data_IF_954170951375
#
_entry.id   IF_954170951375
#
_cell.length_a   1.000
_cell.length_b   1.000
_cell.length_c   1.000
_cell.angle_alpha   90.00
_cell.angle_beta   90.00
_cell.angle_gamma   90.00
#
_symmetry.space_group_name_H-M   'P 1'
#
loop_
_entity.id
_entity.type
_entity.pdbx_description
1 polymer ?
#
# COMPACT_ATOMS: atom_id res chain seq x y z
N UNK A 1 19.42 -13.57 26.27
CA UNK A 1 18.53 -12.83 26.48
C UNK A 1 17.94 -11.70 24.97
N UNK A 2 19.50 -11.22 24.82
CA UNK A 2 19.10 -10.20 23.18
C UNK A 2 18.67 -11.32 22.18
N UNK A 3 19.65 -12.31 21.70
CA UNK A 3 18.74 -13.40 21.07
C UNK A 3 17.64 -14.13 21.11
N UNK A 4 17.10 -14.12 22.11
CA UNK A 4 15.60 -14.52 22.76
C UNK A 4 14.69 -13.75 21.88
N UNK A 5 14.86 -12.23 22.60
CA UNK A 5 14.06 -11.18 21.93
C UNK A 5 14.16 -10.98 20.73
N UNK A 6 15.18 -11.62 19.90
CA UNK A 6 15.31 -11.28 18.41
C UNK A 6 14.72 -12.60 17.91
N UNK A 7 14.21 -13.39 18.36
CA UNK A 7 13.58 -14.60 18.13
C UNK A 7 11.68 -14.44 18.11
N UNK A 8 11.62 -13.67 19.55
CA UNK A 8 10.35 -13.17 19.57
C UNK A 8 9.83 -12.46 18.57
N UNK A 9 10.71 -11.33 18.54
CA UNK A 9 9.92 -10.31 17.14
C UNK A 9 10.23 -10.95 16.25
N UNK A 10 10.95 -11.86 15.31
CA UNK A 10 11.00 -12.20 14.27
C UNK A 10 9.72 -13.13 13.71
N UNK A 11 9.90 -14.18 14.90
CA UNK A 11 8.27 -14.95 14.95
C UNK A 11 7.17 -14.29 14.79
N UNK A 12 7.05 -13.25 15.72
CA UNK A 12 5.91 -12.40 15.43
C UNK A 12 5.51 -11.78 13.99
N UNK A 13 7.31 -11.41 13.09
CA UNK A 13 6.59 -10.60 12.15
C UNK A 13 6.34 -11.72 10.85
N UNK A 14 6.72 -12.55 11.03
CA UNK A 14 6.43 -13.85 10.65
C UNK A 14 4.90 -14.06 10.44
N UNK A 15 4.41 -14.25 11.69
CA UNK A 15 2.93 -14.53 11.65
C UNK A 15 2.25 -13.23 11.20
N UNK A 16 2.48 -12.03 10.94
CA UNK A 16 2.45 -10.92 10.63
C UNK A 16 2.30 -10.63 9.14
N UNK A 17 2.95 -11.11 8.66
CA UNK A 17 3.07 -11.37 7.35
C UNK A 17 2.48 -13.03 6.04
N UNK A 18 2.52 -13.59 7.06
CA UNK A 18 1.64 -14.50 7.17
C UNK A 18 0.46 -15.05 6.16
N UNK A 19 -0.35 -14.63 6.59
CA UNK A 19 -1.64 -13.89 5.49
C UNK A 19 -1.43 -13.30 4.02
N UNK A 20 -0.35 -12.42 3.95
CA UNK A 20 0.10 -11.80 2.71
C UNK A 20 1.02 -12.91 2.19
N UNK A 21 1.47 -13.55 2.44
CA UNK A 21 2.51 -14.31 1.63
C UNK A 21 1.64 -15.64 1.32
N UNK A 22 1.26 -15.91 2.14
CA UNK A 22 0.06 -17.49 1.69
C UNK A 22 -0.97 -16.87 0.69
N UNK A 23 -1.33 -15.24 0.03
CA UNK A 23 -2.12 -15.29 -0.69
C UNK A 23 -1.61 -14.92 -1.71
N UNK A 24 0.24 -14.98 -1.71
CA UNK A 24 0.94 -13.93 -2.93
C UNK A 24 0.92 -15.26 -4.08
N UNK A 25 0.64 -14.30 -5.35
CA UNK A 25 0.40 -15.20 -6.62
C UNK A 25 1.79 -14.30 -7.13
N UNK A 26 2.45 -15.29 -7.49
CA UNK A 26 3.11 -15.02 -8.69
C UNK A 26 3.65 -14.27 -10.16
N UNK A 27 1.87 -14.41 -10.20
CA UNK A 27 1.89 -14.32 -11.79
C UNK A 27 1.04 -12.84 -11.71
N UNK A 28 0.82 -12.24 -11.25
CA UNK A 28 0.06 -10.87 -10.78
C UNK A 28 0.36 -10.02 -10.08
N UNK A 29 0.65 -8.96 -10.96
CA UNK A 29 1.23 -7.56 -10.40
C UNK A 29 0.40 -7.01 -9.15
N UNK A 30 -0.75 -7.35 -9.14
CA UNK A 30 -2.02 -7.00 -7.85
C UNK A 30 -1.02 -7.00 -6.29
N UNK A 31 -0.41 -8.52 -6.08
CA UNK A 31 0.16 -8.78 -5.38
C UNK A 31 1.83 -7.99 -4.68
N UNK A 32 2.26 -7.45 -6.07
CA UNK A 32 3.49 -6.17 -5.84
C UNK A 32 2.67 -5.53 -4.56
N UNK A 33 1.42 -4.57 -4.86
CA UNK A 33 0.73 -3.87 -4.62
C UNK A 33 -0.14 -4.14 -2.93
N UNK A 34 -0.12 -5.35 -3.15
CA UNK A 34 -0.01 -6.40 -1.36
C UNK A 34 0.57 -5.93 -1.04
N UNK A 35 1.94 -6.70 -1.21
CA UNK A 35 2.98 -6.78 -0.50
C UNK A 35 3.34 -4.99 0.08
N UNK A 36 3.48 -3.97 -1.10
CA UNK A 36 3.61 -2.75 -0.60
C UNK A 36 2.86 -1.92 0.36
N UNK A 37 1.57 -2.04 0.17
CA UNK A 37 0.51 -2.24 1.09
C UNK A 37 0.54 -2.46 2.53
N UNK A 38 1.03 -3.66 2.49
CA UNK A 38 0.85 -4.14 4.24
C UNK A 38 2.20 -3.58 4.72
N UNK A 39 3.29 -3.41 4.26
CA UNK A 39 4.61 -3.11 4.58
C UNK A 39 4.33 -1.22 5.10
N UNK A 40 4.19 -0.65 4.18
CA UNK A 40 3.70 0.77 4.54
C UNK A 40 2.56 0.95 5.77
N UNK A 41 1.65 0.01 5.79
CA UNK A 41 0.73 0.13 7.04
C UNK A 41 1.57 -0.02 8.37
N UNK A 42 2.07 -1.39 8.31
CA UNK A 42 3.35 -1.63 9.47
C UNK A 42 3.89 -0.51 9.93
N UNK A 43 4.85 0.03 8.88
CA UNK A 43 6.06 1.28 9.05
C UNK A 43 5.11 2.38 9.36
N UNK A 44 4.11 2.82 9.16
CA UNK A 44 3.41 4.05 9.71
C UNK A 44 3.08 3.60 10.75
N UNK A 45 2.15 2.28 11.26
CA UNK A 45 1.81 2.18 12.45
C UNK A 45 3.29 2.07 13.65
N UNK A 46 4.25 1.79 12.99
CA UNK A 46 5.69 1.16 14.24
C UNK A 46 6.28 3.35 14.00
N UNK A 47 6.06 3.79 13.07
CA UNK A 47 7.12 4.91 13.14
C UNK A 47 5.62 6.23 14.42
N UNK A 48 4.54 5.72 14.15
CA UNK A 48 4.00 6.92 15.00
C UNK A 48 3.93 6.83 16.00
N UNK A 49 4.08 4.84 16.57
CA UNK A 49 4.21 4.68 17.81
C UNK A 49 5.44 4.87 18.55
N UNK A 50 6.33 5.05 18.43
CA UNK A 50 7.37 5.53 18.32
C UNK A 50 7.92 6.55 18.73
N UNK A 51 7.50 7.57 17.42
CA UNK A 51 7.90 8.97 17.75
C UNK A 51 9.43 9.66 17.62
N UNK A 52 10.39 9.37 17.11
CA UNK A 52 10.87 8.85 17.79
C UNK A 52 12.38 10.21 16.89
N UNK A 53 11.25 11.26 15.86
CA UNK A 53 11.83 11.96 14.98
C UNK A 53 10.39 13.01 15.02
N UNK A 54 11.03 14.59 14.26
CA UNK A 54 9.78 15.61 14.85
C UNK A 54 8.81 15.25 13.54
N UNK A 55 9.01 14.62 12.35
CA UNK A 55 8.96 14.17 11.33
C UNK A 55 7.72 13.18 10.85
N UNK A 56 7.85 12.23 12.12
CA UNK A 56 7.31 10.87 12.61
C UNK A 56 5.58 10.70 12.00
N UNK A 57 4.62 11.71 12.55
CA UNK A 57 3.45 11.97 11.78
C UNK A 57 3.18 11.92 10.80
N UNK A 58 4.16 13.28 10.76
CA UNK A 58 4.11 13.42 8.48
C UNK A 58 4.37 12.56 7.68
N UNK A 59 5.05 11.67 7.90
CA UNK A 59 5.93 10.67 7.36
C UNK A 59 4.78 9.52 7.40
N UNK A 60 4.15 9.11 8.55
CA UNK A 60 3.33 7.68 8.47
C UNK A 60 1.75 8.97 7.96
N UNK A 61 1.84 9.98 8.28
CA UNK A 61 0.54 10.10 6.80
C UNK A 61 0.78 10.10 5.76
N UNK A 62 2.22 10.79 4.93
CA UNK A 62 2.40 10.26 3.64
C UNK A 62 2.60 8.57 3.72
N UNK A 63 3.15 7.74 4.04
CA UNK A 63 2.76 6.32 3.92
C UNK A 63 1.37 6.01 3.68
N UNK A 64 0.29 6.37 4.75
CA UNK A 64 -1.02 6.38 4.85
C UNK A 64 -1.73 6.45 3.75
N UNK A 65 -1.43 7.85 2.95
CA UNK A 65 -1.82 8.39 1.53
C UNK A 65 -1.06 7.46 0.51
N UNK A 66 0.22 7.16 0.51
CA UNK A 66 0.44 6.07 -0.43
C UNK A 66 -0.88 4.34 0.19
N UNK A 67 -0.78 4.52 0.41
CA UNK A 67 -1.98 3.56 1.19
C UNK A 67 -3.00 3.22 0.80
N UNK A 68 -3.76 4.31 0.67
CA UNK A 68 -5.28 5.10 0.11
C UNK A 68 -4.75 4.63 -2.01
N UNK A 69 -3.79 5.37 -2.04
CA UNK A 69 -3.36 5.75 -3.58
C UNK A 69 -3.48 4.00 -4.19
N UNK A 70 -2.95 2.95 -3.50
CA UNK A 70 -2.76 1.83 -3.82
C UNK A 70 -3.94 1.53 -3.27
N UNK A 71 -4.89 1.59 -2.80
CA UNK A 71 -6.46 0.90 -2.71
C UNK A 71 -6.82 1.20 -4.02
N UNK A 72 -6.56 2.64 -4.69
CA UNK A 72 -7.38 3.15 -5.71
C UNK A 72 -7.37 2.02 -6.86
N UNK A 73 -5.56 1.97 -6.94
CA UNK A 73 -5.02 1.30 -7.71
C UNK A 73 -5.50 -0.24 -7.87
N UNK A 74 -5.81 -0.72 -6.69
CA UNK A 74 -6.33 -2.00 -6.92
C UNK A 74 -7.85 -1.99 -7.21
N UNK A 75 -8.56 -0.88 -6.89
CA UNK A 75 -9.95 -1.12 -6.49
C UNK A 75 -10.36 -1.14 -8.32
N UNK A 76 -11.13 -2.14 -8.46
CA UNK A 76 -12.20 -2.12 -9.56
C UNK A 76 -13.11 -1.55 -9.35
N UNK A 77 -13.75 -1.06 -8.12
CA UNK A 77 -14.77 0.04 -8.11
C UNK A 77 -14.88 0.74 -9.34
N UNK A 78 -13.93 1.06 -10.11
CA UNK A 78 -14.40 1.98 -11.20
C UNK A 78 -14.90 1.05 -12.82
N UNK A 79 -14.35 -0.19 -12.64
CA UNK A 79 -14.85 -1.18 -13.43
C UNK A 79 -16.24 -1.65 -13.11
N UNK A 80 -16.24 -2.10 -12.07
CA UNK A 80 -18.04 -2.56 -11.41
C UNK A 80 -19.28 -1.01 -11.41
N UNK A 81 -18.66 -0.10 -11.51
CA UNK A 81 -19.40 1.05 -11.78
C UNK A 81 -19.84 1.07 -13.17
N UNK A 82 -18.68 0.57 -14.27
CA UNK A 82 -19.04 0.39 -15.50
C UNK A 82 -20.22 -0.62 -15.72
N UNK A 83 -19.98 -1.97 -15.13
CA UNK A 83 -20.29 -2.99 -15.03
C UNK A 83 -21.85 -3.19 -15.11
N UNK A 84 -22.50 -2.32 -13.39
CA UNK A 84 -23.21 -2.12 -13.46
C UNK A 84 -24.17 -0.99 -14.26
N UNK A 85 -23.90 -0.20 -15.50
CA UNK A 85 -24.33 1.03 -16.05
C UNK A 85 -24.67 0.28 -17.43
N UNK A 86 -26.14 0.35 -17.69
CA UNK A 86 -26.83 -0.46 -18.85
C UNK A 86 -26.19 0.39 -20.06
N UNK A 87 -25.67 1.90 -20.08
CA UNK A 87 -25.31 2.66 -20.71
C UNK A 87 -23.27 2.92 -21.13
N UNK A 88 -23.45 1.63 -20.96
CA UNK A 88 -21.16 1.82 -20.85
C UNK A 88 -20.86 1.93 -22.54
N UNK A 89 -20.10 3.02 -22.28
CA UNK A 89 -19.52 3.59 -23.11
C UNK A 89 -17.91 3.45 -23.25
N UNK A 90 -17.25 3.30 -24.92
CA UNK A 90 -16.23 3.74 -24.63
C UNK A 90 -15.32 5.34 -23.75
N UNK A 91 -15.82 5.98 -23.96
CA UNK A 91 -15.23 6.92 -22.89
C UNK A 91 -15.81 6.67 -21.57
N UNK A 92 -16.60 6.36 -21.00
CA UNK A 92 -16.59 5.86 -19.59
C UNK A 92 -15.65 4.80 -19.04
N UNK A 93 -15.40 3.74 -20.01
CA UNK A 93 -13.72 2.88 -20.03
C UNK A 93 -12.97 3.53 -19.74
N UNK A 94 -12.05 4.63 -20.53
CA UNK A 94 -10.92 5.35 -20.53
C UNK A 94 -11.16 6.22 -18.93
N UNK A 95 -11.91 6.59 -18.84
CA UNK A 95 -12.20 7.66 -17.52
C UNK A 95 -11.98 7.08 -16.59
N UNK A 96 -12.11 5.45 -16.05
CA UNK A 96 -11.94 4.85 -14.96
C UNK A 96 -10.28 4.04 -15.58
N UNK A 97 -9.80 3.74 -16.52
CA UNK A 97 -8.61 3.22 -16.59
C UNK A 97 -7.60 4.64 -16.64
N UNK A 98 -8.12 6.16 -17.22
CA UNK A 98 -7.20 6.95 -16.40
C UNK A 98 -7.14 7.52 -15.15
N UNK A 99 -8.70 7.39 -14.42
CA UNK A 99 -8.57 7.40 -13.16
C UNK A 99 -7.15 6.53 -12.49
N UNK A 100 -7.38 5.27 -12.41
CA UNK A 100 -6.05 4.03 -12.04
C UNK A 100 -5.01 4.37 -12.22
N UNK A 101 -4.48 5.29 -13.90
CA UNK A 101 -3.64 5.72 -14.04
C UNK A 101 -3.02 7.19 -13.69
N UNK A 102 -3.74 7.80 -12.82
CA UNK A 102 -3.44 8.61 -12.76
C UNK A 102 -3.14 8.48 -11.13
N UNK A 103 -4.01 7.49 -10.00
CA UNK A 103 -3.59 7.06 -8.94
C UNK A 103 -1.99 6.69 -9.00
N UNK A 104 -1.72 5.79 -9.80
CA UNK A 104 -0.72 4.87 -9.82
C UNK A 104 0.68 5.84 -10.16
N UNK A 105 0.22 7.09 -10.85
CA UNK A 105 1.22 7.60 -10.86
C UNK A 105 1.67 8.78 -9.82
N UNK A 106 0.71 9.44 -9.24
CA UNK A 106 0.37 10.12 -7.96
C UNK A 106 1.32 8.92 -6.92
N UNK A 107 0.90 7.65 -6.37
CA UNK A 107 1.74 6.61 -5.66
C UNK A 107 2.95 6.77 -5.89
N UNK A 108 3.71 6.22 -7.31
CA UNK A 108 5.34 6.19 -7.36
C UNK A 108 6.08 7.54 -7.76
N UNK A 109 5.06 8.81 -7.49
CA UNK A 109 5.69 9.75 -7.51
C UNK A 109 5.80 9.99 -5.70
N UNK A 110 4.52 10.09 -5.41
CA UNK A 110 5.27 10.09 -3.87
C UNK A 110 6.23 9.50 -2.99
N UNK A 111 6.11 8.13 -3.94
CA UNK A 111 6.87 7.55 -3.27
C UNK A 111 8.69 7.47 -3.02
N UNK A 112 8.92 8.05 -4.66
CA UNK A 112 10.07 8.64 -5.18
C UNK A 112 10.49 9.68 -4.30
N UNK A 113 9.63 10.94 -3.90
CA UNK A 113 9.85 12.38 -3.36
C UNK A 113 10.35 11.93 -2.13
N UNK A 114 9.50 10.67 -1.14
CA UNK A 114 9.59 10.45 0.33
C UNK A 114 10.11 9.12 0.47
N UNK A 115 10.20 8.02 0.09
CA UNK A 115 10.75 7.33 0.41
C UNK A 115 12.80 6.85 1.33
N UNK A 116 12.76 7.72 1.15
CA UNK A 116 14.85 7.83 2.04
C UNK A 116 14.27 8.62 3.04
N UNK A 117 13.06 9.28 2.71
CA UNK A 117 13.44 9.62 4.40
C UNK A 117 12.40 8.89 5.18
N UNK A 118 12.16 7.78 4.78
CA UNK A 118 11.06 6.67 5.82
C UNK A 118 11.93 5.69 6.58
N UNK A 119 12.29 5.91 7.50
CA UNK A 119 13.84 4.87 8.61
C UNK A 119 12.92 5.97 10.03
N UNK A 120 13.56 4.92 11.00
CA UNK A 120 13.35 4.86 12.48
C UNK A 120 14.90 5.06 13.02
#
# INVERSE_FOLDING_TARGET
MWRIRQIIRRTKNLFRWLPIIWKDENWDYYYIFEILKHKLIIMSEHIRKNNNHISANYDADRMMLCVRLIDKVQNEKYMNVLIDDNNLTIEKIEAACNQQKKARKLLFKLLNQYIERWWD
#
